data_IF_363794791643
#
_entry.id   IF_363794791643
#
_cell.length_a   1.000
_cell.length_b   1.000
_cell.length_c   1.000
_cell.angle_alpha   90.00
_cell.angle_beta   90.00
_cell.angle_gamma   90.00
#
_symmetry.space_group_name_H-M   'P 1'
#
loop_
_entity.id
_entity.type
_entity.pdbx_description
1 polymer ?
#
# COMPACT_ATOMS: atom_id res chain seq x y z
N UNK A 1 17.79 -20.23 28.18
CA UNK A 1 16.52 -19.27 27.58
C UNK A 1 15.22 -19.33 28.23
N UNK A 2 15.13 -18.15 29.40
CA UNK A 2 13.39 -18.23 29.76
C UNK A 2 12.35 -18.26 28.80
N UNK A 3 11.33 -19.68 29.24
CA UNK A 3 10.26 -19.23 28.24
C UNK A 3 9.62 -18.14 27.40
N UNK A 4 9.67 -17.34 28.61
CA UNK A 4 8.95 -16.17 28.39
C UNK A 4 9.70 -15.12 27.51
N UNK A 5 11.33 -14.87 27.62
CA UNK A 5 12.19 -14.07 26.61
C UNK A 5 12.13 -14.90 25.38
N UNK A 6 11.72 -16.08 25.32
CA UNK A 6 11.61 -16.85 23.73
C UNK A 6 10.33 -16.73 23.35
N UNK A 7 9.37 -16.50 23.91
CA UNK A 7 7.80 -15.73 23.36
C UNK A 7 7.98 -14.45 23.31
N UNK A 8 8.52 -13.64 23.44
CA UNK A 8 8.51 -12.15 23.34
C UNK A 8 9.58 -12.01 21.57
N UNK A 9 10.32 -12.79 21.83
CA UNK A 9 11.57 -12.41 20.47
C UNK A 9 10.58 -13.19 19.52
N UNK A 10 9.79 -14.29 19.36
CA UNK A 10 9.10 -14.68 18.96
C UNK A 10 7.68 -13.69 17.87
N UNK A 11 6.99 -13.13 19.15
CA UNK A 11 6.21 -11.61 18.99
C UNK A 11 6.81 -10.74 18.15
N UNK A 12 7.91 -10.17 18.70
CA UNK A 12 8.56 -8.86 17.37
C UNK A 12 8.81 -9.32 16.70
N UNK A 13 9.46 -10.69 16.13
CA UNK A 13 10.07 -11.02 14.90
C UNK A 13 8.67 -10.89 14.13
N UNK A 14 7.25 -11.50 14.66
CA UNK A 14 6.05 -11.59 13.73
C UNK A 14 5.86 -10.25 13.56
N UNK A 15 5.55 -9.37 14.82
CA UNK A 15 5.24 -8.22 14.39
C UNK A 15 6.05 -7.15 13.50
N UNK A 16 7.08 -7.37 13.56
CA UNK A 16 8.23 -6.51 13.04
C UNK A 16 7.76 -7.02 10.91
N UNK A 17 7.73 -8.97 10.54
CA UNK A 17 7.13 -8.74 9.73
C UNK A 17 6.24 -8.80 9.18
N UNK A 18 4.45 -8.20 9.83
CA UNK A 18 3.70 -8.19 9.63
C UNK A 18 3.39 -6.15 9.20
N UNK A 19 4.36 -5.69 9.91
CA UNK A 19 4.31 -4.15 9.98
C UNK A 19 4.83 -3.63 8.92
N UNK A 20 6.38 -4.53 8.18
CA UNK A 20 6.86 -3.88 6.98
C UNK A 20 6.16 -4.70 5.79
N UNK A 21 5.18 -5.65 6.03
CA UNK A 21 4.44 -6.21 5.10
C UNK A 21 3.13 -5.27 5.17
N UNK A 22 2.18 -4.74 5.76
CA UNK A 22 1.01 -3.82 5.66
C UNK A 22 1.41 -2.36 5.29
N UNK A 23 3.05 -1.77 6.02
CA UNK A 23 3.38 -0.51 5.64
C UNK A 23 3.60 -0.66 3.16
N UNK A 24 4.49 -1.69 3.44
CA UNK A 24 4.92 -1.73 1.97
C UNK A 24 3.71 -1.94 1.20
N UNK A 25 2.44 -3.01 1.34
CA UNK A 25 1.36 -2.65 0.42
C UNK A 25 0.32 -1.63 0.67
N UNK A 26 0.42 -1.17 1.86
CA UNK A 26 -0.59 0.11 2.12
C UNK A 26 -0.26 1.65 1.77
N UNK A 27 1.25 1.33 1.72
CA UNK A 27 1.98 3.16 1.36
C UNK A 27 1.43 2.71 -0.52
N UNK A 28 1.58 1.38 -1.23
CA UNK A 28 1.78 1.32 -2.59
C UNK A 28 -0.25 1.44 -3.18
N UNK A 29 -0.90 2.02 -1.80
CA UNK A 29 -2.50 2.13 -2.47
C UNK A 29 -2.57 3.35 -1.74
N UNK A 30 -1.76 3.68 -1.13
CA UNK A 30 -1.72 5.31 0.17
C UNK A 30 -3.31 5.08 0.66
N UNK A 31 -3.52 3.82 0.70
CA UNK A 31 -4.26 3.92 2.29
C UNK A 31 -3.90 3.75 3.68
N UNK A 32 -4.60 4.84 3.95
CA UNK A 32 -4.07 5.24 5.61
C UNK A 32 -3.07 4.39 6.08
N UNK A 33 -1.90 4.47 5.91
CA UNK A 33 -1.23 3.84 5.94
C UNK A 33 -0.12 3.68 7.14
N UNK A 34 -0.41 4.63 7.81
CA UNK A 34 0.39 5.25 9.19
C UNK A 34 -0.60 4.55 10.13
N UNK A 35 -2.01 4.26 9.88
CA UNK A 35 -3.23 3.43 11.17
C UNK A 35 -2.53 1.96 10.70
N UNK A 36 -2.52 1.11 9.68
CA UNK A 36 -2.21 -0.49 9.81
C UNK A 36 -0.68 -0.46 10.17
N UNK A 37 0.14 0.26 9.65
CA UNK A 37 1.66 0.26 10.44
C UNK A 37 2.09 0.00 11.45
N UNK A 38 0.82 0.78 12.46
CA UNK A 38 1.13 0.63 13.85
C UNK A 38 -0.07 0.17 14.54
N UNK A 39 -0.81 -0.43 14.20
CA UNK A 39 -2.06 -1.35 14.54
C UNK A 39 -1.29 -2.29 15.42
N UNK A 40 -0.72 -3.13 14.47
CA UNK A 40 0.31 -4.72 14.91
C UNK A 40 1.07 -4.51 16.26
N UNK A 41 1.77 -3.34 16.66
CA UNK A 41 2.04 -2.78 18.25
C UNK A 41 1.25 -3.52 19.25
N UNK A 42 -0.16 -3.91 19.03
CA UNK A 42 -0.78 -4.08 20.13
C UNK A 42 -1.34 -5.45 20.68
N UNK A 43 0.38 -6.36 19.51
CA UNK A 43 0.31 -7.70 19.66
C UNK A 43 1.23 -7.79 20.65
N UNK A 44 1.93 -7.15 21.04
CA UNK A 44 2.85 -7.14 22.61
C UNK A 44 2.13 -7.11 23.71
N UNK A 45 1.15 -6.39 23.77
CA UNK A 45 -0.18 -6.83 24.65
C UNK A 45 -1.17 -7.73 25.03
N UNK A 46 -0.73 -8.63 23.80
CA UNK A 46 -1.87 -9.78 24.21
C UNK A 46 -1.38 -11.01 25.18
N UNK A 47 -2.06 -11.45 25.79
CA UNK A 47 -1.80 -13.06 26.63
C UNK A 47 -1.55 -13.90 26.09
N UNK A 48 0.01 -14.07 26.19
CA UNK A 48 0.52 -16.12 25.59
C UNK A 48 0.64 -15.76 24.11
N UNK A 49 1.20 -17.04 23.56
CA UNK A 49 1.24 -16.55 21.97
C UNK A 49 -0.02 -16.81 21.25
N UNK A 50 -0.99 -17.88 21.38
CA UNK A 50 -1.91 -18.21 20.71
C UNK A 50 -2.49 -17.01 20.63
N UNK A 51 -3.23 -16.03 21.42
CA UNK A 51 -3.45 -14.80 20.66
C UNK A 51 -3.03 -14.26 20.31
N UNK A 52 -1.72 -14.06 20.12
CA UNK A 52 -0.93 -12.89 19.58
C UNK A 52 -1.25 -13.55 18.03
N UNK A 53 -1.57 -14.24 17.84
CA UNK A 53 -1.27 -15.23 16.17
C UNK A 53 -2.88 -14.93 15.42
N UNK A 54 -3.59 -14.96 16.54
CA UNK A 54 -5.11 -15.09 16.44
C UNK A 54 -5.49 -13.35 15.83
N UNK A 55 -4.67 -12.07 17.01
CA UNK A 55 -4.81 -11.17 16.78
C UNK A 55 -4.00 -10.65 15.78
N UNK A 56 -3.09 -11.17 15.29
CA UNK A 56 -2.62 -11.28 13.94
C UNK A 56 -3.44 -11.24 12.96
N UNK A 57 -4.22 -12.50 13.00
CA UNK A 57 -4.64 -12.96 11.39
C UNK A 57 -5.84 -11.68 11.24
N UNK A 58 -6.51 -11.71 12.25
CA UNK A 58 -7.59 -10.94 12.60
C UNK A 58 -7.41 -9.48 11.44
N UNK A 59 -6.06 -8.43 12.13
CA UNK A 59 -5.49 -7.80 11.74
C UNK A 59 -5.05 -7.28 10.30
N UNK A 60 -4.52 -8.86 9.73
CA UNK A 60 -4.44 -9.19 8.22
C UNK A 60 -6.22 -9.03 7.55
N UNK A 61 -6.69 -10.35 7.88
CA UNK A 61 -8.22 -10.56 7.62
C UNK A 61 -8.47 -8.91 7.57
N UNK A 62 -9.06 -8.14 8.17
CA UNK A 62 -9.48 -6.75 8.51
C UNK A 62 -8.83 -5.88 7.27
N UNK A 63 -7.42 -5.61 7.38
CA UNK A 63 -6.66 -4.96 6.40
C UNK A 63 -6.92 -5.43 5.23
N UNK A 64 -7.12 -6.54 4.87
CA UNK A 64 -7.10 -7.29 3.25
C UNK A 64 -8.95 -6.93 2.89
N UNK A 65 -9.52 -6.99 3.40
CA UNK A 65 -11.15 -6.63 3.37
C UNK A 65 -11.23 -5.51 2.93
N UNK A 66 -10.24 -4.32 3.83
CA UNK A 66 -11.03 -2.87 3.61
C UNK A 66 -9.79 -2.56 2.93
N UNK A 67 -8.74 -2.61 2.70
CA UNK A 67 -8.56 -2.32 1.40
C UNK A 67 -8.63 -2.10 0.02
N UNK A 68 -8.52 -1.18 -0.70
CA UNK A 68 -9.22 -0.84 -1.71
C UNK A 68 -8.29 -1.89 -3.25
N UNK A 69 -9.06 -2.48 -4.13
CA UNK A 69 -8.97 -3.35 -4.37
C UNK A 69 -8.55 -2.96 -5.88
N UNK A 70 -7.48 -3.55 -6.81
CA UNK A 70 -6.71 -3.05 -7.78
C UNK A 70 -6.11 -3.20 -8.23
N UNK A 71 -5.31 -3.43 -9.23
CA UNK A 71 -4.12 -3.47 -9.74
C UNK A 71 -2.62 -2.68 -9.45
N UNK A 72 -2.01 -3.56 -9.27
CA UNK A 72 -0.32 -2.58 -8.99
C UNK A 72 0.34 -2.69 -10.64
N UNK A 73 0.53 -1.42 -11.06
CA UNK A 73 0.83 -1.07 -11.39
C UNK A 73 2.74 -0.18 -11.36
N UNK A 74 3.90 -0.46 -12.10
CA UNK A 74 5.04 0.23 -11.86
C UNK A 74 5.06 1.61 -12.13
N UNK A 75 5.63 2.50 -11.58
CA UNK A 75 6.03 3.78 -11.26
C UNK A 75 6.60 4.17 -12.88
N UNK A 76 6.22 5.03 -13.87
CA UNK A 76 7.49 4.98 -14.77
C UNK A 76 8.75 5.86 -14.43
N UNK A 77 8.50 6.59 -12.97
CA UNK A 77 9.90 7.60 -12.62
C UNK A 77 10.56 6.59 -11.44
N UNK A 78 10.31 5.59 -10.56
CA UNK A 78 10.58 5.38 -9.71
C UNK A 78 10.60 3.97 -9.29
N UNK A 79 9.45 3.08 -10.48
CA UNK A 79 9.66 1.98 -10.91
C UNK A 79 9.13 0.64 -9.37
N UNK A 80 8.91 1.64 -8.51
CA UNK A 80 8.37 0.88 -7.74
C UNK A 80 6.37 0.44 -7.80
N UNK A 81 5.95 -0.35 -7.61
CA UNK A 81 4.42 -0.59 -7.43
C UNK A 81 3.73 0.55 -6.83
N UNK A 82 2.72 0.70 -7.35
CA UNK A 82 1.48 1.63 -6.97
C UNK A 82 0.37 1.18 -7.37
N UNK A 83 -0.62 1.88 -7.07
CA UNK A 83 -2.12 1.45 -7.56
C UNK A 83 -2.31 2.56 -8.57
N UNK A 84 -2.96 1.68 -9.85
CA UNK A 84 -3.44 2.27 -11.01
C UNK A 84 -4.37 3.46 -10.80
N UNK A 85 -5.42 3.83 -9.71
CA UNK A 85 -5.93 4.55 -9.45
C UNK A 85 -5.26 6.06 -9.52
N UNK A 86 -3.96 5.87 -8.87
CA UNK A 86 -3.58 7.26 -7.78
C UNK A 86 -3.11 8.01 -9.58
N UNK A 87 -3.03 9.58 -9.38
CA UNK A 87 -2.62 10.55 -10.23
C UNK A 87 -1.18 11.08 -9.48
N UNK A 88 -0.72 10.77 -8.65
CA UNK A 88 0.82 10.66 -7.85
C UNK A 88 0.98 9.49 -7.47
N UNK A 89 2.40 9.53 -7.47
CA UNK A 89 3.15 8.28 -6.94
C UNK A 89 3.31 8.98 -5.50
N UNK A 90 3.10 8.27 -4.48
CA UNK A 90 3.24 7.98 -3.14
C UNK A 90 4.81 8.46 -2.56
N UNK A 91 5.97 7.56 -3.39
CA UNK A 91 6.83 7.74 -3.13
C UNK A 91 7.65 8.16 -3.77
N UNK A 92 7.67 8.89 -5.02
CA UNK A 92 8.57 10.29 -5.19
C UNK A 92 7.81 11.05 -5.62
N UNK A 93 6.70 11.30 -5.66
CA UNK A 93 5.42 12.45 -5.60
C UNK A 93 5.63 12.65 -6.83
N UNK A 94 5.95 12.34 -7.80
CA UNK A 94 5.87 12.60 -9.41
C UNK A 94 4.43 12.36 -10.00
N UNK A 95 3.88 13.05 -10.87
CA UNK A 95 2.60 12.59 -11.76
C UNK A 95 2.80 11.27 -12.35
N UNK A 96 1.54 10.38 -12.38
CA UNK A 96 1.84 8.98 -13.20
C UNK A 96 0.75 9.18 -13.66
N UNK A 97 -0.07 10.43 -13.80
CA UNK A 97 -1.26 10.13 -15.10
C UNK A 97 -1.05 11.60 -15.72
N UNK A 98 -1.83 11.66 -16.88
CA UNK A 98 -1.40 12.81 -17.68
C UNK A 98 -2.82 13.12 -17.65
N UNK A 99 -3.21 14.60 -17.91
CA UNK A 99 -4.31 14.93 -18.15
C UNK A 99 -4.38 15.40 -19.63
N UNK A 100 -5.70 15.13 -20.56
CA UNK A 100 -6.28 15.45 -21.69
C UNK A 100 -6.77 16.90 -21.88
N UNK A 101 -5.90 17.99 -22.50
CA UNK A 101 -5.92 19.46 -22.29
C UNK A 101 -7.63 19.94 -23.42
N UNK A 102 -8.49 18.67 -23.97
CA UNK A 102 -9.05 19.01 -24.65
C UNK A 102 -10.77 18.41 -24.20
N UNK A 103 -10.33 17.22 -23.11
CA UNK A 103 -11.51 16.64 -22.39
C UNK A 103 -11.41 16.97 -20.94
N UNK A 104 -10.47 17.45 -20.77
CA UNK A 104 -9.66 17.32 -19.01
C UNK A 104 -10.00 16.08 -18.25
N UNK A 105 -10.16 14.62 -18.94
CA UNK A 105 -10.13 13.58 -18.44
C UNK A 105 -8.50 12.65 -18.08
N UNK A 106 -8.20 12.18 -17.10
CA UNK A 106 -6.86 11.95 -16.94
C UNK A 106 -6.59 10.06 -17.43
N UNK A 107 -5.65 10.29 -18.13
CA UNK A 107 -4.94 9.22 -18.49
C UNK A 107 -3.79 8.48 -18.11
N UNK A 108 -3.49 7.34 -18.62
CA UNK A 108 -2.48 6.70 -17.89
C UNK A 108 -1.17 7.30 -18.77
N UNK A 109 0.01 7.02 -18.18
CA UNK A 109 1.19 7.55 -18.48
C UNK A 109 1.58 7.39 -20.28
N UNK A 110 1.70 5.93 -20.26
CA UNK A 110 2.30 5.59 -21.25
C UNK A 110 1.81 5.74 -22.75
N UNK A 111 -0.21 5.87 -22.56
CA UNK A 111 -0.86 6.37 -23.44
C UNK A 111 -0.58 7.61 -24.37
N UNK A 112 -0.28 7.99 -25.92
CA UNK A 112 -0.08 8.54 -26.53
C UNK A 112 -1.48 9.43 -27.22
N UNK A 113 -2.45 9.03 -26.90
CA UNK A 113 -3.42 9.23 -27.37
C UNK A 113 -4.64 8.75 -26.54
N UNK A 114 -5.46 10.33 -26.15
CA UNK A 114 -6.55 9.84 -25.30
C UNK A 114 -7.80 9.00 -25.79
N UNK A 115 -8.06 7.88 -24.94
CA UNK A 115 -8.98 6.57 -25.06
C UNK A 115 -10.41 7.23 -25.43
N UNK A 116 -10.80 8.35 -24.52
CA UNK A 116 -12.38 9.40 -24.72
C UNK A 116 -12.42 10.31 -25.98
N UNK A 117 -11.46 10.87 -26.42
CA UNK A 117 -11.61 12.38 -27.20
C UNK A 117 -10.96 12.02 -28.63
N UNK A 118 -9.80 10.92 -28.96
CA UNK A 118 -9.09 10.82 -29.28
C UNK A 118 -7.86 11.95 -29.39
N UNK A 119 -7.74 13.01 -28.87
CA UNK A 119 -6.61 13.59 -29.31
C UNK A 119 -5.14 13.69 -28.51
N UNK A 120 -4.23 13.80 -29.11
CA UNK A 120 -2.98 13.93 -28.50
C UNK A 120 -2.46 14.89 -27.95
N UNK A 121 -3.21 15.98 -27.46
CA UNK A 121 -2.76 17.11 -26.91
C UNK A 121 -3.15 17.02 -25.03
N UNK A 122 -2.02 16.08 -24.95
CA UNK A 122 -1.44 15.72 -23.12
C UNK A 122 -0.62 16.64 -22.16
N UNK A 123 -0.99 16.71 -20.95
CA UNK A 123 0.25 17.24 -20.18
C UNK A 123 1.24 16.88 -20.31
N UNK A 124 2.13 17.49 -20.82
CA UNK A 124 3.88 17.07 -20.38
C UNK A 124 4.30 17.49 -19.20
N UNK A 125 5.02 16.12 -18.69
CA UNK A 125 5.60 16.61 -17.03
C UNK A 125 6.61 17.35 -17.62
#
# INVERSE_FOLDING_TARGET
MNSTIVTLIIKVLLAVGLIIFLYKDARARDYSWFMWTFIPIITFFTPGLGSSIVTIILILALYLISRPKGNLALCPHCKKKIHTILAFCPFCRKSVKKECLRCHDTVDWDVGRCPHCGSTNLTKS
#
